data_IF_918587579480
#
_entry.id   IF_918587579480
#
_cell.length_a   1.000
_cell.length_b   1.000
_cell.length_c   1.000
_cell.angle_alpha   90.00
_cell.angle_beta   90.00
_cell.angle_gamma   90.00
#
_symmetry.space_group_name_H-M   'P 1'
#
loop_
_entity.id
_entity.type
_entity.pdbx_description
1 polymer ?
#
# COMPACT_ATOMS: atom_id res chain seq x y z
N UNK A 1 -28.59 -48.61 -28.31
CA UNK A 1 -28.97 -47.36 -27.79
C UNK A 1 -28.49 -46.68 -26.27
N UNK A 2 -27.26 -46.37 -26.45
CA UNK A 2 -26.44 -46.02 -26.16
C UNK A 2 -25.23 -45.36 -26.37
N UNK A 3 -25.39 -44.09 -27.16
CA UNK A 3 -24.06 -43.64 -27.80
C UNK A 3 -25.03 -41.90 -28.05
N UNK A 4 -25.19 -41.22 -27.35
CA UNK A 4 -25.73 -39.93 -27.55
C UNK A 4 -25.39 -38.79 -26.10
N UNK A 5 -24.94 -39.37 -25.06
CA UNK A 5 -25.00 -38.39 -24.06
C UNK A 5 -22.91 -38.13 -23.75
N UNK A 6 -22.91 -38.04 -24.67
CA UNK A 6 -20.88 -38.26 -24.13
C UNK A 6 -20.35 -36.52 -25.22
N UNK A 7 -21.66 -35.86 -26.16
CA UNK A 7 -20.92 -34.86 -27.23
C UNK A 7 -21.07 -33.63 -25.97
N UNK A 8 -22.10 -33.26 -24.62
CA UNK A 8 -23.08 -32.71 -24.48
C UNK A 8 -21.98 -31.64 -23.42
N UNK A 9 -21.06 -32.35 -22.93
CA UNK A 9 -20.44 -31.82 -21.47
C UNK A 9 -18.78 -31.25 -21.95
N UNK A 10 -18.43 -31.20 -23.19
CA UNK A 10 -17.31 -30.55 -24.02
C UNK A 10 -17.51 -28.75 -24.40
N UNK A 11 -18.18 -27.94 -24.10
CA UNK A 11 -18.82 -26.59 -24.14
C UNK A 11 -18.89 -26.00 -23.37
N UNK A 12 -18.81 -25.85 -21.47
CA UNK A 12 -18.86 -24.91 -20.81
C UNK A 12 -17.50 -24.62 -19.65
N UNK A 13 -16.47 -25.01 -20.31
CA UNK A 13 -15.15 -24.81 -19.47
C UNK A 13 -14.08 -23.41 -20.02
N UNK A 14 -14.49 -22.85 -21.19
CA UNK A 14 -13.99 -21.84 -21.40
C UNK A 14 -15.02 -20.06 -21.22
N UNK A 15 -15.19 -19.66 -19.99
CA UNK A 15 -15.68 -18.77 -19.67
C UNK A 15 -15.17 -18.45 -17.76
N UNK A 16 -13.99 -18.84 -17.54
CA UNK A 16 -14.19 -18.58 -16.27
C UNK A 16 -13.00 -17.80 -15.76
N UNK A 17 -12.50 -16.69 -16.53
CA UNK A 17 -11.03 -15.72 -16.01
C UNK A 17 -11.78 -14.71 -16.12
N UNK A 18 -11.76 -14.41 -14.53
CA UNK A 18 -12.05 -13.57 -13.77
C UNK A 18 -12.32 -13.75 -11.94
N UNK A 19 -11.21 -13.75 -11.49
CA UNK A 19 -10.74 -13.73 -10.08
C UNK A 19 -10.55 -12.09 -10.20
N UNK A 20 -10.89 -11.26 -9.45
CA UNK A 20 -10.61 -9.82 -9.06
C UNK A 20 -11.61 -8.78 -9.49
N UNK A 21 -12.84 -8.69 -9.06
CA UNK A 21 -13.92 -7.66 -9.26
C UNK A 21 -13.81 -7.00 -8.33
N UNK A 22 -13.03 -6.67 -7.42
CA UNK A 22 -12.61 -6.06 -6.10
C UNK A 22 -11.40 -4.84 -6.78
N UNK A 23 -11.89 -3.61 -7.08
CA UNK A 23 -10.95 -2.32 -7.38
C UNK A 23 -9.72 -2.48 -6.19
N UNK A 24 -8.30 -2.77 -6.45
CA UNK A 24 -6.96 -2.54 -5.23
C UNK A 24 -7.49 -0.62 -5.29
N UNK A 25 -7.33 -0.51 -4.00
CA UNK A 25 -6.95 0.84 -3.83
C UNK A 25 -5.56 1.51 -3.93
N UNK A 26 -5.81 2.85 -4.77
CA UNK A 26 -4.52 2.81 -5.55
C UNK A 26 -4.25 4.64 -5.26
N UNK A 27 -5.44 5.17 -4.42
CA UNK A 27 -4.90 6.69 -4.26
C UNK A 27 -5.42 7.20 -3.32
N UNK A 28 -4.92 7.79 -2.09
CA UNK A 28 -4.93 7.81 -0.95
C UNK A 28 -5.25 9.60 -0.67
N UNK A 29 -5.72 9.53 0.23
CA UNK A 29 -6.16 11.02 1.00
C UNK A 29 -5.98 10.95 2.63
N UNK A 30 -4.89 12.16 2.85
CA UNK A 30 -4.63 11.97 4.21
C UNK A 30 -5.14 13.67 4.84
N UNK A 31 -6.00 13.49 6.14
CA UNK A 31 -6.29 14.58 6.62
C UNK A 31 -6.29 14.09 7.73
N UNK A 32 -5.98 15.30 9.17
CA UNK A 32 -5.42 15.26 10.65
C UNK A 32 -6.98 15.93 11.37
N UNK A 33 -6.91 16.03 11.89
CA UNK A 33 -7.83 16.28 13.53
C UNK A 33 -6.60 16.28 14.31
N UNK A 34 -7.40 17.31 15.63
CA UNK A 34 -6.19 17.35 16.59
C UNK A 34 -5.72 15.66 17.39
N UNK A 35 -6.70 14.83 17.19
CA UNK A 35 -6.62 13.49 17.73
C UNK A 35 -6.29 12.48 16.96
N UNK A 36 -6.72 12.83 15.64
CA UNK A 36 -6.59 11.46 14.88
C UNK A 36 -6.74 12.02 12.87
N UNK A 37 -5.44 10.99 12.67
CA UNK A 37 -5.50 10.93 11.22
C UNK A 37 -6.55 10.21 10.37
N UNK A 38 -6.82 10.81 9.50
CA UNK A 38 -7.89 9.99 8.54
C UNK A 38 -7.16 9.74 7.25
N UNK A 39 -6.95 8.48 6.69
CA UNK A 39 -6.89 8.00 5.36
C UNK A 39 -7.98 7.98 4.83
N UNK A 40 -8.16 8.78 3.51
CA UNK A 40 -9.50 7.91 2.80
C UNK A 40 -8.72 7.31 1.40
N UNK A 41 -8.83 5.58 1.12
CA UNK A 41 -8.46 5.46 -0.10
C UNK A 41 -9.49 4.76 -0.85
N UNK A 42 -9.68 5.02 -2.17
CA UNK A 42 -10.17 4.88 -3.48
C UNK A 42 -9.26 3.96 -4.26
N UNK A 43 -10.21 3.23 -5.29
CA UNK A 43 -9.78 2.61 -6.44
C UNK A 43 -9.57 3.30 -7.20
N UNK A 44 -9.59 3.07 -8.79
CA UNK A 44 -8.89 3.63 -9.96
C UNK A 44 -10.50 3.72 -10.82
N UNK A 45 -11.36 3.21 -10.56
CA UNK A 45 -12.69 3.68 -10.71
C UNK A 45 -13.29 4.62 -9.98
N UNK A 46 -12.76 4.73 -8.88
CA UNK A 46 -13.94 5.98 -8.08
C UNK A 46 -15.23 5.41 -8.04
N UNK A 47 -14.88 3.99 -7.74
CA UNK A 47 -16.65 3.31 -6.83
C UNK A 47 -16.46 3.10 -5.33
N UNK A 48 -15.25 2.63 -5.31
CA UNK A 48 -15.26 2.51 -3.53
C UNK A 48 -14.49 3.23 -2.86
N UNK A 49 -14.84 3.50 -1.44
CA UNK A 49 -14.04 4.39 -0.87
C UNK A 49 -13.92 3.80 0.48
N UNK A 50 -12.76 3.82 1.16
CA UNK A 50 -12.38 2.99 2.10
C UNK A 50 -11.87 4.69 3.40
N UNK A 51 -11.89 4.31 4.73
CA UNK A 51 -11.82 5.16 5.43
C UNK A 51 -10.44 4.19 6.70
N UNK A 52 -9.48 4.57 6.64
CA UNK A 52 -8.56 4.17 8.11
C UNK A 52 -8.54 5.62 8.98
N UNK A 53 -9.11 5.17 10.32
CA UNK A 53 -8.46 6.10 11.29
C UNK A 53 -7.44 5.29 12.25
N UNK A 54 -6.57 6.56 12.40
CA UNK A 54 -4.86 6.40 13.20
C UNK A 54 -5.05 7.31 14.33
N UNK A 55 -5.24 6.55 15.57
CA UNK A 55 -5.00 7.87 16.86
C UNK A 55 -3.52 8.38 16.82
N UNK A 56 -3.81 9.62 17.47
CA UNK A 56 -2.28 10.47 17.57
C UNK A 56 -2.42 11.07 19.43
N UNK A 57 -3.51 10.69 19.95
CA UNK A 57 -3.53 11.25 21.17
C UNK A 57 -2.72 9.66 21.95
N UNK A 58 -2.47 8.26 21.71
CA UNK A 58 -1.64 7.41 22.36
C UNK A 58 -0.12 7.63 21.93
N UNK A 59 0.59 8.03 22.80
CA UNK A 59 1.84 8.60 22.52
C UNK A 59 3.34 6.85 22.47
N UNK A 60 2.62 6.04 23.04
CA UNK A 60 3.55 4.86 23.13
C UNK A 60 3.28 3.52 22.17
N UNK A 61 1.50 3.63 22.15
CA UNK A 61 1.25 2.50 21.43
C UNK A 61 0.45 2.70 19.43
N UNK A 62 0.39 1.94 18.24
CA UNK A 62 0.09 2.20 17.32
C UNK A 62 -1.51 1.86 16.82
N UNK A 63 -2.28 2.59 17.41
CA UNK A 63 -3.87 2.35 17.18
C UNK A 63 -4.37 3.00 15.94
N UNK A 64 -4.70 2.02 15.41
CA UNK A 64 -5.25 1.80 13.77
C UNK A 64 -6.57 1.04 13.33
N UNK A 65 -7.53 1.67 13.30
CA UNK A 65 -8.32 0.87 12.89
C UNK A 65 -9.48 1.17 11.09
N UNK A 66 -9.79 0.36 11.01
CA UNK A 66 -9.98 0.21 9.36
C UNK A 66 -11.78 0.49 9.89
N UNK A 67 -12.85 1.37 9.23
CA UNK A 67 -14.13 1.43 8.93
C UNK A 67 -14.57 0.20 7.92
N UNK A 68 -15.39 -0.48 8.81
CA UNK A 68 -15.78 -1.56 7.50
C UNK A 68 -16.65 -0.95 6.45
N UNK A 69 -17.39 0.31 7.11
CA UNK A 69 -18.16 0.47 5.65
C UNK A 69 -17.55 0.54 4.10
N UNK A 70 -18.28 0.36 3.28
CA UNK A 70 -17.20 1.13 1.87
C UNK A 70 -18.58 2.01 1.62
N UNK A 71 -17.86 2.88 0.90
CA UNK A 71 -18.51 4.61 1.08
C UNK A 71 -18.15 4.61 -0.60
N UNK A 72 -19.27 5.52 -1.04
CA UNK A 72 -19.53 6.00 -2.42
C UNK A 72 -18.72 7.53 -2.19
N UNK A 73 -18.32 8.18 -3.53
CA UNK A 73 -17.82 9.49 -3.23
C UNK A 73 -18.89 10.47 -2.31
N UNK A 74 -19.93 10.47 -2.35
CA UNK A 74 -21.17 11.46 -1.89
C UNK A 74 -21.21 11.23 -0.29
N UNK A 75 -21.21 10.00 0.09
CA UNK A 75 -21.27 9.71 1.26
C UNK A 75 -19.93 10.12 2.40
N UNK A 76 -18.61 9.44 1.41
CA UNK A 76 -17.52 9.90 1.68
C UNK A 76 -17.42 11.21 1.99
N UNK A 77 -17.50 12.37 1.55
CA UNK A 77 -17.69 13.60 1.42
C UNK A 77 -18.41 14.42 2.41
N UNK A 78 -19.56 13.50 2.54
CA UNK A 78 -20.14 13.99 3.61
C UNK A 78 -19.70 12.89 5.23
N UNK A 79 -19.39 12.81 5.27
CA UNK A 79 -18.29 11.66 6.32
C UNK A 79 -17.33 12.95 6.90
N UNK A 80 -16.19 13.23 5.61
CA UNK A 80 -15.50 14.39 6.04
C UNK A 80 -16.13 15.50 6.13
N UNK A 81 -17.00 16.17 5.75
CA UNK A 81 -17.68 17.34 6.49
C UNK A 81 -18.16 17.40 8.12
N UNK A 82 -18.86 16.39 8.48
CA UNK A 82 -19.33 15.76 9.46
C UNK A 82 -17.79 15.80 10.70
N UNK A 83 -17.33 15.10 10.14
CA UNK A 83 -15.88 15.12 11.14
C UNK A 83 -15.51 16.29 11.16
N UNK A 84 -15.67 17.19 10.39
CA UNK A 84 -14.74 18.66 10.31
C UNK A 84 -15.45 19.86 11.00
N UNK A 85 -16.85 19.80 11.06
CA UNK A 85 -18.17 20.08 11.93
C UNK A 85 -17.82 19.77 13.51
N UNK A 86 -17.74 18.73 13.78
CA UNK A 86 -17.86 17.51 14.99
C UNK A 86 -16.10 18.46 15.74
N UNK A 87 -15.30 18.75 14.69
CA UNK A 87 -13.74 19.26 15.45
C UNK A 87 -13.51 20.47 14.97
N UNK A 88 -14.90 21.27 14.97
CA UNK A 88 -14.65 23.05 14.68
C UNK A 88 -13.75 23.78 15.77
N UNK A 89 -13.93 23.15 16.82
CA UNK A 89 -13.65 23.89 17.89
C UNK A 89 -11.55 23.83 18.55
N UNK A 90 -11.76 23.01 17.63
CA UNK A 90 -10.01 22.22 17.61
C UNK A 90 -9.65 22.46 16.06
N UNK A 91 -9.86 23.21 15.67
CA UNK A 91 -9.53 23.26 13.82
C UNK A 91 -9.64 23.03 13.27
N UNK A 92 -10.79 22.10 13.44
CA UNK A 92 -11.48 21.35 12.46
C UNK A 92 -10.70 20.51 11.32
N UNK A 93 -11.16 19.41 10.81
CA UNK A 93 -10.33 18.46 9.73
C UNK A 93 -9.80 19.23 8.78
N UNK A 94 -8.58 18.79 8.48
CA UNK A 94 -7.53 19.43 7.65
C UNK A 94 -6.59 18.34 6.81
N UNK A 95 -6.55 18.37 5.56
CA UNK A 95 -5.80 18.18 4.45
C UNK A 95 -4.23 18.32 4.81
N UNK A 96 -3.86 16.97 4.46
CA UNK A 96 -2.12 16.84 4.84
C UNK A 96 -1.46 16.79 3.64
N UNK A 97 -2.20 15.68 2.77
CA UNK A 97 -1.07 15.17 1.70
C UNK A 97 -1.93 14.18 0.63
N UNK A 98 -1.83 13.99 -0.23
CA UNK A 98 -2.25 12.52 -1.07
C UNK A 98 -1.25 11.45 -1.58
N UNK A 99 -1.44 10.68 -0.77
CA UNK A 99 -0.42 9.67 -1.45
C UNK A 99 -0.86 8.57 -2.24
N UNK A 100 -0.06 7.70 -2.25
CA UNK A 100 -0.78 6.16 -2.95
C UNK A 100 0.08 4.66 -2.67
N UNK A 101 0.36 5.27 -1.31
CA UNK A 101 0.59 3.74 -0.11
C UNK A 101 1.00 4.50 0.92
N UNK A 102 1.06 3.27 1.93
CA UNK A 102 1.75 3.46 2.77
C UNK A 102 3.16 2.53 2.69
N UNK A 103 4.15 2.95 3.00
CA UNK A 103 5.67 1.98 3.32
C UNK A 103 5.46 1.58 4.44
N UNK A 104 4.96 2.21 5.46
CA UNK A 104 4.57 1.54 6.68
C UNK A 104 4.71 2.50 8.13
N UNK A 105 5.05 1.77 9.22
CA UNK A 105 5.13 2.74 10.76
C UNK A 105 6.40 2.14 11.27
N UNK A 106 6.70 3.14 11.63
CA UNK A 106 8.34 3.24 12.37
C UNK A 106 8.04 3.62 13.72
N UNK A 107 8.40 3.50 14.79
CA UNK A 107 8.82 3.99 16.06
C UNK A 107 10.49 3.57 16.57
N UNK A 108 11.18 4.98 16.51
CA UNK A 108 12.71 4.94 17.57
C UNK A 108 12.99 5.21 18.63
N UNK A 109 12.63 6.17 18.99
CA UNK A 109 13.08 6.43 20.73
C UNK A 109 11.98 7.27 20.98
N UNK A 110 10.79 7.86 20.28
CA UNK A 110 9.82 8.92 20.57
C UNK A 110 8.53 8.57 20.09
N UNK A 111 7.64 9.40 19.47
CA UNK A 111 6.58 9.18 18.47
C UNK A 111 6.69 7.74 16.95
N UNK A 112 5.82 7.54 16.71
CA UNK A 112 5.51 6.85 15.73
C UNK A 112 5.06 7.78 14.47
N UNK A 113 6.32 7.17 13.64
CA UNK A 113 6.24 8.02 11.90
C UNK A 113 5.50 6.93 11.29
N UNK A 114 4.75 7.82 10.44
CA UNK A 114 4.25 6.95 9.30
C UNK A 114 4.82 7.43 7.91
N UNK A 115 5.03 6.79 7.02
CA UNK A 115 6.36 7.00 5.89
C UNK A 115 5.40 6.65 4.61
N UNK A 116 5.11 7.46 3.55
CA UNK A 116 4.36 7.44 2.60
C UNK A 116 4.60 7.34 1.28
N UNK A 117 4.45 7.25 0.07
CA UNK A 117 4.55 7.40 -0.86
C UNK A 117 3.90 8.80 -1.30
N UNK A 118 4.38 9.66 -1.96
CA UNK A 118 3.46 11.08 -2.15
C UNK A 118 3.32 11.00 -3.88
N UNK A 119 4.42 10.40 -4.46
CA UNK A 119 4.72 10.47 -5.88
C UNK A 119 5.17 8.98 -6.43
N UNK A 120 4.41 8.63 -7.55
CA UNK A 120 4.61 7.69 -8.17
C UNK A 120 4.79 7.47 -9.88
N UNK A 121 5.46 6.82 -10.61
CA UNK A 121 5.73 7.02 -12.01
C UNK A 121 5.43 5.21 -12.54
N UNK A 122 4.43 5.30 -13.31
CA UNK A 122 4.52 3.84 -14.25
C UNK A 122 5.59 3.70 -14.69
N UNK A 123 6.47 2.28 -14.78
CA UNK A 123 7.42 2.10 -15.13
C UNK A 123 7.23 1.02 -16.36
N UNK A 124 6.07 0.32 -16.16
CA UNK A 124 5.77 -0.66 -17.12
C UNK A 124 5.03 -1.53 -16.46
N UNK A 125 4.42 -2.43 -17.31
CA UNK A 125 3.38 -3.84 -16.60
C UNK A 125 4.12 -5.50 -17.00
N UNK A 126 3.53 -6.09 -15.68
CA UNK A 126 3.55 -7.28 -16.27
C UNK A 126 2.37 -8.05 -15.79
N UNK A 127 2.00 -8.77 -17.19
CA UNK A 127 0.82 -9.53 -17.38
C UNK A 127 -0.35 -8.59 -17.63
N UNK A 128 -0.26 -7.34 -18.23
CA UNK A 128 -1.00 -6.18 -17.67
C UNK A 128 -1.34 -5.81 -16.60
N UNK A 129 -0.23 -6.21 -15.20
CA UNK A 129 -0.80 -5.53 -13.77
C UNK A 129 0.38 -4.81 -14.34
N UNK A 130 -0.08 -2.79 -13.43
CA UNK A 130 0.99 -2.01 -13.49
C UNK A 130 1.89 -2.16 -12.74
N UNK A 131 3.12 -1.69 -13.11
CA UNK A 131 4.67 -2.09 -11.75
C UNK A 131 5.07 -0.23 -11.69
N UNK A 132 5.30 0.40 -10.75
CA UNK A 132 5.39 1.67 -9.99
C UNK A 132 6.71 2.14 -9.38
N UNK A 133 6.84 3.24 -10.03
CA UNK A 133 8.37 3.70 -9.33
C UNK A 133 8.36 4.38 -8.33
N UNK A 134 8.57 4.66 -7.00
CA UNK A 134 8.20 5.21 -5.97
C UNK A 134 9.47 6.57 -6.85
N UNK A 135 8.65 7.92 -6.37
CA UNK A 135 9.94 9.10 -7.16
C UNK A 135 9.64 10.11 -6.10
N UNK A 136 8.58 10.00 -5.00
CA UNK A 136 8.62 10.95 -3.52
C UNK A 136 7.88 10.41 -2.35
N UNK A 137 8.82 10.34 -1.57
CA UNK A 137 8.04 9.62 0.44
C UNK A 137 8.32 10.71 1.05
N UNK A 138 7.63 10.72 1.84
CA UNK A 138 7.19 11.70 3.23
C UNK A 138 7.41 10.96 4.58
N UNK A 139 7.59 11.44 5.61
CA UNK A 139 7.81 10.57 6.83
C UNK A 139 6.95 12.09 7.50
N UNK A 140 5.51 11.67 8.11
CA UNK A 140 5.08 12.00 9.44
C UNK A 140 4.91 11.85 10.78
N UNK A 141 4.87 12.23 11.69
CA UNK A 141 5.02 12.30 12.97
C UNK A 141 3.45 12.25 13.14
N UNK A 142 2.82 10.61 13.95
CA UNK A 142 2.17 10.48 14.23
C UNK A 142 1.62 11.82 15.92
N UNK A 143 2.01 11.52 16.85
CA UNK A 143 1.38 12.03 17.94
C UNK A 143 1.57 14.25 17.49
N UNK A 144 0.66 14.37 18.50
CA UNK A 144 -0.07 15.76 18.14
C UNK A 144 1.31 16.37 19.38
N UNK A 145 1.19 17.75 19.32
CA UNK A 145 2.45 18.85 19.68
C UNK A 145 2.09 18.77 21.34
N UNK A 146 0.90 18.37 22.03
CA UNK A 146 1.02 18.33 22.96
C UNK A 146 1.04 17.11 24.22
N UNK A 147 1.87 16.45 23.32
CA UNK A 147 2.35 15.15 23.60
C UNK A 147 4.46 14.88 22.88
N UNK A 148 4.38 16.17 22.51
CA UNK A 148 6.15 16.06 22.37
C UNK A 148 6.79 17.02 23.06
N UNK A 149 6.28 17.46 24.30
CA UNK A 149 6.68 18.28 25.25
C UNK A 149 7.36 17.10 26.24
N UNK A 150 7.26 15.64 26.06
CA UNK A 150 8.41 14.59 27.04
C UNK A 150 9.27 13.99 26.28
N UNK A 151 9.51 14.44 25.22
CA UNK A 151 11.21 14.11 24.06
C UNK A 151 11.95 14.39 24.69
N UNK A 152 12.95 13.30 25.71
CA UNK A 152 14.27 13.53 26.47
C UNK A 152 15.46 13.48 25.49
N UNK A 153 15.03 13.07 24.11
CA UNK A 153 16.27 12.42 23.26
C UNK A 153 16.05 12.64 22.21
N UNK A 154 15.82 14.34 21.37
CA UNK A 154 15.85 14.57 20.28
C UNK A 154 16.59 14.81 19.52
N UNK A 155 18.14 14.64 20.06
CA UNK A 155 19.45 13.70 19.32
C UNK A 155 19.47 12.78 18.58
N UNK A 156 19.58 11.60 19.76
CA UNK A 156 18.99 10.30 19.13
C UNK A 156 18.04 10.22 18.71
N UNK A 157 17.17 10.88 18.52
CA UNK A 157 16.10 10.51 17.78
C UNK A 157 15.94 10.94 16.11
N UNK A 158 16.49 12.37 15.99
CA UNK A 158 16.84 12.90 14.47
C UNK A 158 18.27 12.01 14.09
N UNK A 159 18.99 11.14 14.53
CA UNK A 159 20.16 10.39 14.03
C UNK A 159 19.21 9.10 13.55
N UNK A 160 18.34 8.68 14.30
CA UNK A 160 17.69 7.37 13.80
C UNK A 160 16.70 7.98 12.41
N UNK A 161 16.00 8.60 12.58
CA UNK A 161 15.66 9.83 11.44
C UNK A 161 16.31 9.39 10.06
N UNK A 162 17.62 10.27 10.52
CA UNK A 162 18.89 10.26 9.33
C UNK A 162 19.19 9.21 8.54
N UNK A 163 19.68 8.11 9.72
CA UNK A 163 20.18 7.04 8.99
C UNK A 163 18.70 5.88 8.11
N UNK A 164 17.30 6.01 8.77
CA UNK A 164 16.40 5.87 7.77
C UNK A 164 16.51 6.31 6.43
N UNK A 165 16.30 7.74 6.94
CA UNK A 165 16.38 8.31 4.95
C UNK A 165 17.94 8.53 4.26
N UNK A 166 18.71 7.30 4.91
CA UNK A 166 20.24 7.31 3.88
C UNK A 166 19.24 5.86 2.96
N UNK A 167 18.18 5.38 2.99
CA UNK A 167 17.63 4.76 2.30
C UNK A 167 16.48 4.90 0.81
N UNK A 168 17.33 5.76 0.05
CA UNK A 168 16.72 6.79 -1.13
C UNK A 168 15.64 5.37 -1.14
N UNK A 169 14.33 5.93 -1.10
CA UNK A 169 13.33 4.98 -1.63
C UNK A 169 12.64 5.26 -3.54
N UNK A 170 13.91 6.56 -3.81
CA UNK A 170 13.50 6.78 -5.31
C UNK A 170 14.47 6.08 -6.14
N UNK A 171 15.15 5.67 -5.33
CA UNK A 171 16.11 5.08 -6.61
C UNK A 171 16.08 2.91 -6.45
N UNK A 172 15.62 2.67 -7.39
CA UNK A 172 15.77 1.27 -7.47
C UNK A 172 14.67 0.25 -6.39
N UNK A 173 13.81 1.16 -5.99
CA UNK A 173 12.06 0.97 -5.46
C UNK A 173 11.35 0.76 -5.94
N UNK A 174 10.10 -0.27 -6.81
CA UNK A 174 9.15 -0.34 -7.30
C UNK A 174 8.08 -1.41 -6.59
N UNK A 175 7.16 -0.87 -6.82
CA UNK A 175 5.85 -2.12 -6.51
C UNK A 175 4.38 -2.11 -7.46
N UNK A 176 3.64 -3.17 -7.36
CA UNK A 176 2.40 -3.07 -7.94
C UNK A 176 1.09 -3.32 -6.78
N UNK A 177 0.04 -2.64 -7.00
CA UNK A 177 -1.39 -2.45 -6.14
C UNK A 177 -1.65 -4.11 -6.36
N UNK A 178 -1.73 -4.65 -7.97
CA UNK A 178 -2.64 -6.10 -8.41
C UNK A 178 -1.40 -7.04 -8.73
N UNK A 179 -0.73 -6.94 -8.37
CA UNK A 179 0.67 -7.69 -9.01
C UNK A 179 1.90 -8.07 -7.78
N UNK A 180 1.75 -9.15 -7.70
CA UNK A 180 2.61 -10.14 -6.35
C UNK A 180 4.29 -9.47 -6.70
N UNK A 181 4.75 -8.62 -7.32
CA UNK A 181 6.46 -8.38 -7.80
C UNK A 181 7.54 -9.07 -7.26
N UNK A 182 7.30 -9.20 -5.32
CA UNK A 182 8.23 -9.98 -4.96
C UNK A 182 8.26 -11.88 -4.85
N UNK A 183 7.57 -12.03 -5.47
CA UNK A 183 6.92 -13.81 -6.23
C UNK A 183 7.84 -13.66 -7.87
N UNK A 184 8.35 -15.02 -7.64
CA UNK A 184 8.86 -15.34 -9.21
C UNK A 184 7.63 -15.46 -10.26
N UNK A 185 7.47 -15.45 -11.64
CA UNK A 185 6.10 -15.39 -12.29
C UNK A 185 6.18 -16.70 -12.32
N UNK A 186 6.53 -18.12 -12.12
CA UNK A 186 6.35 -19.31 -11.67
C UNK A 186 5.59 -19.49 -10.26
N UNK A 187 6.07 -18.88 -9.51
CA UNK A 187 5.05 -18.97 -8.12
C UNK A 187 3.54 -18.17 -8.33
N UNK A 188 3.57 -17.37 -8.89
CA UNK A 188 2.25 -15.88 -9.31
C UNK A 188 1.09 -16.80 -10.48
N UNK A 189 2.24 -17.65 -11.23
CA UNK A 189 1.02 -18.66 -12.18
C UNK A 189 0.52 -19.80 -11.16
N UNK A 190 1.43 -20.60 -10.51
CA UNK A 190 0.91 -22.28 -9.88
C UNK A 190 0.86 -22.18 -8.41
N UNK A 191 0.89 -21.01 -7.88
CA UNK A 191 0.57 -20.85 -6.42
C UNK A 191 -0.71 -19.97 -6.04
N UNK A 192 -1.80 -20.83 -5.39
CA UNK A 192 -2.98 -20.11 -4.87
C UNK A 192 -3.13 -19.52 -3.59
N UNK A 193 -1.90 -19.67 -2.57
CA UNK A 193 -2.01 -18.59 -1.85
C UNK A 193 -1.98 -17.39 -2.00
N UNK A 194 -3.08 -17.10 -1.27
CA UNK A 194 -3.84 -15.53 -0.71
C UNK A 194 -3.83 -15.27 0.74
N UNK A 195 -2.90 -13.70 1.42
CA UNK A 195 -3.13 -13.82 2.41
C UNK A 195 -2.08 -12.84 2.62
N UNK A 196 -1.56 -12.16 4.09
CA UNK A 196 -0.61 -11.20 4.79
C UNK A 196 0.40 -11.93 4.86
N UNK A 197 0.97 -13.24 4.85
CA UNK A 197 2.03 -14.13 4.64
C UNK A 197 2.40 -14.32 3.47
N UNK A 198 2.06 -14.19 2.46
CA UNK A 198 3.22 -14.26 1.26
C UNK A 198 4.00 -12.73 1.15
N UNK A 199 3.42 -11.78 1.97
CA UNK A 199 4.87 -10.34 2.00
C UNK A 199 5.72 -10.52 3.02
N UNK A 200 5.70 -11.83 3.32
CA UNK A 200 6.77 -12.47 4.85
C UNK A 200 8.30 -12.57 3.76
N UNK A 201 8.81 -12.16 3.07
CA UNK A 201 9.59 -12.71 2.45
C UNK A 201 11.02 -11.30 1.95
N UNK A 202 11.89 -12.28 2.25
CA UNK A 202 13.09 -11.95 1.72
C UNK A 202 13.31 -10.62 1.01
N UNK A 203 12.30 -10.42 0.11
CA UNK A 203 12.34 -9.45 -1.00
C UNK A 203 11.53 -8.58 -0.75
N UNK A 204 10.00 -8.27 0.08
CA UNK A 204 9.92 -7.24 0.80
C UNK A 204 10.86 -6.39 1.50
N UNK A 205 11.11 -5.65 1.13
CA UNK A 205 12.01 -4.13 1.82
C UNK A 205 11.36 -3.70 3.21
N UNK A 206 10.26 -3.63 2.98
CA UNK A 206 9.18 -2.80 3.86
C UNK A 206 8.72 -3.65 4.71
N UNK A 207 8.82 -4.90 4.90
CA UNK A 207 8.28 -6.13 5.95
C UNK A 207 7.84 -5.63 7.48
N UNK A 208 8.87 -5.21 7.85
CA UNK A 208 9.38 -4.88 9.15
C UNK A 208 8.02 -3.45 9.79
N UNK A 209 8.34 -2.53 8.34
CA UNK A 209 7.80 -1.49 9.13
C UNK A 209 6.38 -1.22 8.24
N UNK A 210 5.48 -2.57 7.87
CA UNK A 210 4.19 -2.86 7.57
C UNK A 210 3.71 -4.02 8.36
N UNK A 211 4.62 -4.72 9.55
CA UNK A 211 3.96 -6.00 9.84
C UNK A 211 3.13 -5.26 11.05
N UNK A 212 3.26 -4.61 11.64
CA UNK A 212 2.14 -4.10 13.04
C UNK A 212 0.91 -3.53 12.25
N UNK A 213 0.99 -2.68 11.21
CA UNK A 213 -0.62 -2.31 10.51
C UNK A 213 -1.16 -3.95 9.86
N UNK A 214 -0.45 -4.56 9.39
CA UNK A 214 -0.85 -5.75 8.78
C UNK A 214 -1.67 -6.60 10.02
N UNK A 215 -1.02 -6.96 10.75
CA UNK A 215 -1.11 -7.55 11.95
C UNK A 215 -2.59 -7.17 12.74
N UNK A 216 -2.37 -5.50 12.95
CA UNK A 216 -3.74 -4.85 13.36
C UNK A 216 -5.20 -5.07 12.73
N UNK A 217 -4.72 -5.12 11.20
CA UNK A 217 -5.82 -4.49 10.15
C UNK A 217 -6.42 -6.28 9.70
N UNK A 218 -5.22 -7.33 9.73
CA UNK A 218 -5.52 -8.35 8.83
C UNK A 218 -5.59 -8.39 7.49
N UNK A 219 -5.11 -7.49 6.96
CA UNK A 219 -5.06 -7.07 5.92
C UNK A 219 -4.19 -6.23 4.88
N UNK A 220 -3.40 -6.32 3.67
CA UNK A 220 -2.45 -5.26 3.34
C UNK A 220 -3.33 -4.62 1.92
N UNK A 221 -4.25 -3.91 2.14
CA UNK A 221 -5.02 -2.95 1.19
C UNK A 221 -4.44 -1.41 1.03
N UNK A 222 -3.92 -1.17 2.99
CA UNK A 222 -3.36 0.44 2.79
C UNK A 222 -2.05 0.57 2.29
N UNK A 223 -1.38 -1.10 2.44
CA UNK A 223 0.20 -0.89 2.60
C UNK A 223 0.87 -1.52 1.16
N UNK A 224 1.83 -1.21 0.70
CA UNK A 224 2.34 -1.62 -0.79
C UNK A 224 3.65 -2.33 -0.07
N UNK A 225 3.81 -3.10 -1.29
CA UNK A 225 5.25 -4.37 -0.67
C UNK A 225 6.17 -3.46 -2.05
N UNK A 226 7.20 -3.33 -0.96
CA UNK A 226 8.80 -2.30 -1.99
C UNK A 226 9.99 -3.43 -1.98
N UNK A 227 10.05 -3.92 -3.32
CA UNK A 227 10.93 -4.83 -3.83
C UNK A 227 12.35 -3.46 -4.41
N UNK A 228 13.15 -3.90 -3.89
CA UNK A 228 14.91 -3.11 -4.01
C UNK A 228 15.43 -3.98 -5.25
N UNK A 229 15.30 -3.52 -6.06
CA UNK A 229 16.24 -3.67 -7.59
C UNK A 229 15.75 -3.31 -8.58
N UNK A 230 16.71 -4.10 -10.10
CA UNK A 230 15.94 -3.49 -11.14
C UNK A 230 14.56 -3.97 -11.89
N UNK A 231 14.04 -3.10 -12.89
CA UNK A 231 12.73 -3.13 -13.27
C UNK A 231 13.35 -2.89 -14.86
N UNK A 232 13.32 -3.65 -16.14
CA UNK A 232 12.85 -2.87 -17.19
C UNK A 232 11.71 -3.58 -17.76
N UNK A 233 11.14 -2.56 -18.91
CA UNK A 233 10.16 -3.46 -19.88
C UNK A 233 11.17 -3.32 -21.23
N UNK A 234 11.03 -4.20 -22.15
CA UNK A 234 10.99 -3.55 -23.67
C UNK A 234 10.06 -4.45 -24.16
N UNK A 235 9.37 -2.95 -25.09
CA UNK A 235 8.37 -3.64 -26.22
C UNK A 235 9.25 -3.84 -27.50
N UNK A 236 9.15 -5.32 -28.30
CA UNK A 236 9.75 -5.53 -29.34
C UNK A 236 8.48 -5.85 -30.27
N UNK A 237 8.73 -5.34 -31.85
CA UNK A 237 7.43 -5.59 -32.83
C UNK A 237 8.59 -6.60 -33.33
N UNK A 238 7.74 -7.78 -33.31
CA UNK A 238 8.59 -8.75 -34.34
C UNK A 238 7.64 -9.83 -34.85
N UNK A 239 7.35 -9.81 -36.37
CA UNK A 239 6.26 -10.39 -37.63
C UNK A 239 5.32 -9.58 -37.28
N UNK A 240 4.69 -8.34 -36.72
CA UNK A 240 3.51 -7.43 -36.37
C UNK A 240 2.72 -7.61 -35.04
N UNK A 241 3.74 -8.85 -34.39
CA UNK A 241 3.62 -9.71 -32.79
C UNK A 241 4.04 -8.27 -31.66
N UNK A 242 3.52 -7.69 -30.83
CA UNK A 242 3.95 -6.99 -30.34
C UNK A 242 4.71 -7.35 -28.79
N UNK A 243 5.72 -7.87 -28.78
CA UNK A 243 6.37 -8.43 -27.53
C UNK A 243 6.70 -7.65 -26.39
N UNK A 244 6.48 -7.85 -25.23
CA UNK A 244 6.18 -7.37 -24.00
C UNK A 244 7.58 -7.87 -23.11
N UNK A 245 8.78 -7.64 -23.28
CA UNK A 245 9.96 -8.06 -22.35
C UNK A 245 10.32 -7.48 -20.98
N UNK A 246 10.59 -8.16 -20.17
CA UNK A 246 10.91 -7.41 -18.92
C UNK A 246 11.72 -8.60 -17.95
N UNK A 247 12.60 -7.81 -17.45
CA UNK A 247 13.78 -8.01 -16.31
C UNK A 247 13.61 -7.61 -15.29
N UNK A 248 13.51 -8.81 -14.33
CA UNK A 248 13.26 -8.44 -12.94
C UNK A 248 14.33 -9.17 -12.07
N UNK A 249 15.42 -7.94 -11.44
CA UNK A 249 16.53 -8.38 -10.56
C UNK A 249 15.78 -8.03 -8.90
N UNK A 250 15.75 -8.49 -8.26
CA UNK A 250 15.15 -8.21 -6.60
C UNK A 250 16.72 -8.46 -5.77
N UNK A 251 16.91 -7.81 -4.99
CA UNK A 251 17.53 -7.94 -3.69
C UNK A 251 17.19 -8.31 -2.80
N UNK A 252 18.21 -8.97 -2.00
CA UNK A 252 17.30 -9.75 -0.59
C UNK A 252 17.96 -8.40 0.42
N UNK A 253 16.78 -8.29 1.28
CA UNK A 253 16.49 -7.78 2.52
C UNK A 253 17.26 -8.01 3.32
N UNK A 254 18.58 -7.56 3.63
CA UNK A 254 19.27 -8.58 4.85
C UNK A 254 18.36 -8.17 6.14
N UNK A 255 17.99 -9.74 6.57
CA UNK A 255 17.32 -9.76 7.59
C UNK A 255 18.65 -9.45 9.13
N UNK A 256 18.09 -8.46 9.75
CA UNK A 256 18.81 -8.23 11.28
C UNK A 256 17.61 -8.84 12.13
N UNK A 257 18.20 -9.99 12.25
CA UNK A 257 17.38 -11.22 13.52
C UNK A 257 17.73 -10.62 14.63
#
# INVERSE_FOLDING_TARGET
MAACDMESQHQQEQDQFSPIRQGFMQKFRLYQTLSKFYMIGRDKSRTHWRVLKIDRMEPYELNIREDSTTYTERECSDLLRRIHEGNRSTGGLKFVTTCYGIVGFIKFLGPYYMLLITKRREIGAICGHSVYAVTKSEMIPLPNAATRSKMVNYSSENRYKKLLCMVDLTKDFFFSYSYHIMRSLQMNMCNKETGPDIYETMFVWNEYLTRTVRNLLHNTTWTVALVYGFFKQVIHLVFKITLHCFSLLRNISQRQS
#
